data_IF_312668841488
#
_entry.id   IF_312668841488
#
_cell.length_a   1.000
_cell.length_b   1.000
_cell.length_c   1.000
_cell.angle_alpha   90.00
_cell.angle_beta   90.00
_cell.angle_gamma   90.00
#
_symmetry.space_group_name_H-M   'P 1'
#
loop_
_entity.id
_entity.type
_entity.pdbx_description
1 polymer ?
#
# COMPACT_ATOMS: atom_id res chain seq x y z
N UNK A 1 -4.12 7.24 -17.59
CA UNK A 1 -3.73 6.43 -15.89
C UNK A 1 -4.58 6.54 -14.83
N UNK A 2 -3.84 4.97 -14.22
CA UNK A 2 -4.64 4.50 -13.12
C UNK A 2 -5.02 6.05 -11.96
N UNK A 3 -6.20 6.35 -11.26
CA UNK A 3 -6.14 7.10 -10.41
C UNK A 3 -5.47 6.64 -8.48
N UNK A 4 -5.23 5.21 -8.51
CA UNK A 4 -4.55 4.86 -7.51
C UNK A 4 -3.29 4.74 -7.81
N UNK A 5 -2.66 4.81 -8.53
CA UNK A 5 -1.25 5.39 -9.22
C UNK A 5 -0.73 6.73 -9.27
N UNK A 6 -2.06 7.44 -9.27
CA UNK A 6 -1.23 8.96 -9.47
C UNK A 6 -1.72 9.20 -8.19
N UNK A 7 -2.49 9.01 -6.81
CA UNK A 7 -2.43 9.33 -5.64
C UNK A 7 -0.84 8.53 -4.76
N UNK A 8 -0.97 7.41 -5.26
CA UNK A 8 0.65 7.01 -4.68
C UNK A 8 1.70 7.31 -4.99
N UNK A 9 1.80 8.06 -6.12
CA UNK A 9 3.29 8.56 -6.25
C UNK A 9 3.28 10.34 -5.77
N UNK A 10 1.93 10.66 -5.62
CA UNK A 10 1.62 12.39 -4.75
C UNK A 10 2.01 12.00 -3.37
N UNK A 11 1.56 11.10 -2.99
CA UNK A 11 2.04 10.80 -1.35
C UNK A 11 3.35 10.08 -1.62
N UNK A 12 4.10 10.23 -2.49
CA UNK A 12 5.27 9.26 -2.10
C UNK A 12 5.89 8.29 -2.26
N UNK A 13 4.83 7.33 -2.35
CA UNK A 13 5.08 6.04 -2.52
C UNK A 13 5.45 5.49 -4.04
N UNK A 14 6.51 5.50 -4.03
CA UNK A 14 7.52 5.21 -5.76
C UNK A 14 8.07 4.37 -5.25
N UNK A 15 8.50 3.81 -6.51
CA UNK A 15 9.72 2.72 -6.91
C UNK A 15 10.61 2.95 -6.09
N UNK A 16 11.88 2.03 -5.41
CA UNK A 16 11.00 0.74 -4.97
C UNK A 16 10.32 0.87 -3.87
N UNK A 17 8.91 0.18 -3.74
CA UNK A 17 7.79 0.10 -3.10
C UNK A 17 6.86 -0.84 -3.26
N UNK A 18 6.36 -1.11 -2.01
CA UNK A 18 5.35 -2.33 -1.88
C UNK A 18 4.27 -1.74 -2.10
N UNK A 19 3.32 -1.98 -2.42
CA UNK A 19 1.71 -2.23 -2.37
C UNK A 19 0.88 -3.85 -1.96
N UNK A 20 0.25 -3.71 -1.03
CA UNK A 20 -0.54 -4.72 -0.66
C UNK A 20 -2.52 -4.47 -0.89
N UNK A 21 -3.28 -5.39 -0.34
CA UNK A 21 -4.82 -5.24 -0.57
C UNK A 21 -5.22 -5.36 -1.48
N UNK A 22 -6.45 -4.75 -2.20
CA UNK A 22 -7.59 -5.02 -2.85
C UNK A 22 -6.58 -4.81 -4.18
N UNK A 23 -7.00 -4.96 -5.70
CA UNK A 23 -6.72 -4.68 -6.63
C UNK A 23 -4.94 -4.64 -6.28
N UNK A 24 -3.97 -5.12 -5.60
CA UNK A 24 -2.85 -5.04 -5.49
C UNK A 24 -1.91 -5.32 -6.32
N UNK A 25 -1.90 -6.57 -7.25
CA UNK A 25 -1.06 -6.69 -8.10
C UNK A 25 -1.23 -5.92 -9.46
N UNK A 26 -2.53 -5.43 -9.90
CA UNK A 26 -2.27 -4.47 -11.40
C UNK A 26 -2.21 -2.99 -10.95
N UNK A 27 -2.35 -3.03 -9.90
CA UNK A 27 -2.31 -1.47 -9.34
C UNK A 27 -0.68 -1.26 -8.83
N UNK A 28 -0.33 -1.81 -8.80
CA UNK A 28 1.35 -2.23 -8.26
C UNK A 28 2.18 -2.56 -9.74
N UNK A 29 1.55 -3.23 -10.40
CA UNK A 29 2.68 -3.12 -11.73
C UNK A 29 2.52 -2.39 -12.69
N UNK A 30 1.38 -1.62 -12.37
CA UNK A 30 1.46 -0.06 -12.91
C UNK A 30 2.00 1.01 -12.64
N UNK A 31 2.12 0.93 -11.31
CA UNK A 31 3.43 2.02 -10.31
C UNK A 31 4.51 1.17 -10.07
N UNK A 32 4.87 0.45 -10.89
CA UNK A 32 6.43 0.13 -10.65
C UNK A 32 6.29 -0.65 -9.00
N UNK A 33 5.93 -1.02 -8.41
CA UNK A 33 5.84 -1.77 -6.91
C UNK A 33 5.48 -2.76 -7.22
N UNK A 34 6.53 -3.57 -6.27
CA UNK A 34 6.13 -5.21 -5.69
C UNK A 34 5.03 -5.28 -5.24
N UNK A 35 3.53 -6.43 -5.01
CA UNK A 35 2.51 -6.62 -4.81
C UNK A 35 3.38 -7.77 -3.53
N UNK A 36 2.24 -7.62 -2.51
CA UNK A 36 1.99 -8.45 -1.55
C UNK A 36 0.60 -8.68 -0.70
N UNK A 37 0.46 -9.96 -0.53
CA UNK A 37 -0.44 -10.46 0.23
C UNK A 37 -0.48 -11.20 1.86
N UNK A 38 -1.26 -11.26 2.62
CA UNK A 38 -1.29 -11.74 3.86
C UNK A 38 -2.05 -13.17 3.47
N UNK A 39 -2.91 -12.69 2.61
CA UNK A 39 -4.18 -13.76 2.68
C UNK A 39 -4.71 -14.16 1.25
N UNK A 40 -5.77 -15.11 1.06
CA UNK A 40 -5.33 -15.59 -0.48
C UNK A 40 -4.73 -16.33 -1.53
N UNK A 41 -4.93 -16.78 -2.50
CA UNK A 41 -4.11 -17.48 -3.35
C UNK A 41 -3.03 -16.92 -3.49
N UNK A 42 -2.71 -15.53 -3.42
CA UNK A 42 -1.19 -15.21 -3.81
C UNK A 42 -0.83 -14.56 -2.65
N UNK A 43 -1.26 -15.16 -1.34
CA UNK A 43 -0.54 -14.82 -0.01
C UNK A 43 0.86 -15.30 0.03
N UNK A 44 2.04 -14.66 0.02
CA UNK A 44 3.47 -14.63 0.13
C UNK A 44 4.25 -13.36 1.27
N UNK A 45 3.39 -13.09 2.05
CA UNK A 45 4.04 -12.56 3.37
C UNK A 45 3.36 -12.70 4.30
N UNK A 46 3.89 -11.63 6.12
CA UNK A 46 2.99 -12.03 7.03
C UNK A 46 2.77 -10.72 7.33
N UNK A 47 1.71 -10.41 8.15
CA UNK A 47 1.77 -8.89 8.68
C UNK A 47 3.08 -8.06 9.19
N UNK A 48 4.15 -9.16 10.36
CA UNK A 48 5.21 -8.43 10.21
C UNK A 48 6.18 -8.82 9.07
N UNK A 49 6.09 -8.96 7.99
CA UNK A 49 6.65 -9.04 7.36
C UNK A 49 6.59 -7.65 6.44
N UNK A 50 5.48 -7.31 6.14
CA UNK A 50 4.95 -5.93 5.67
C UNK A 50 5.56 -4.80 6.55
N UNK A 51 5.36 -4.57 8.08
CA UNK A 51 5.60 -3.93 8.82
C UNK A 51 7.21 -3.80 9.01
N UNK A 52 8.49 -4.71 8.96
CA UNK A 52 9.59 -4.64 8.75
C UNK A 52 9.76 -4.08 7.44
N UNK A 53 8.74 -4.18 6.42
CA UNK A 53 9.23 -3.48 4.61
C UNK A 53 8.94 -2.01 5.20
N UNK A 54 8.01 -1.76 5.66
CA UNK A 54 7.35 -0.19 5.89
C UNK A 54 8.51 0.43 6.28
N UNK A 55 9.51 -0.25 7.30
CA UNK A 55 10.88 0.37 7.91
C UNK A 55 11.79 0.64 7.04
N UNK A 56 12.07 0.16 5.90
CA UNK A 56 12.72 0.29 4.92
C UNK A 56 12.82 0.82 3.56
N UNK A 57 11.11 0.73 3.11
CA UNK A 57 11.13 1.61 1.74
C UNK A 57 9.28 1.76 2.01
N UNK A 58 9.13 2.61 0.97
CA UNK A 58 7.40 2.92 1.06
C UNK A 58 6.88 1.75 0.90
N UNK A 59 5.72 1.65 1.59
CA UNK A 59 4.84 0.85 1.70
C UNK A 59 3.11 1.70 1.25
N UNK A 60 2.41 1.08 0.99
CA UNK A 60 1.38 1.51 0.68
C UNK A 60 -0.42 -0.46 0.97
N UNK A 61 -1.42 0.07 1.45
CA UNK A 61 -2.66 -0.64 1.67
C UNK A 61 -3.53 0.26 0.67
N UNK A 62 -4.40 -0.77 -0.51
CA UNK A 62 -5.56 -0.17 -0.81
C UNK A 62 -6.55 -1.49 0.02
N UNK A 63 -7.41 -0.53 -0.16
CA UNK A 63 -9.19 -1.22 0.57
C UNK A 63 -9.89 -0.25 -0.06
N UNK A 64 -11.44 -1.43 0.16
CA UNK A 64 -12.54 -0.72 -0.58
C UNK A 64 -12.66 0.34 0.61
N UNK A 65 -13.71 1.56 -0.05
CA UNK A 65 -14.00 2.17 0.96
C UNK A 65 -14.87 1.79 1.98
N UNK A 66 -15.26 2.24 3.32
CA UNK A 66 -16.18 1.67 4.47
C UNK A 66 -15.63 0.26 4.85
N UNK A 67 -14.11 -0.42 4.03
CA UNK A 67 -13.79 -1.29 4.81
C UNK A 67 -12.50 -0.71 5.94
N UNK A 68 -12.53 -1.90 7.30
CA UNK A 68 -11.31 -1.56 7.80
C UNK A 68 -10.19 -1.59 7.73
N UNK A 69 -9.19 -1.19 7.60
CA UNK A 69 -7.75 -0.99 7.80
C UNK A 69 -7.27 -2.58 8.31
N UNK A 70 -6.85 -2.71 7.16
CA UNK A 70 -5.81 -3.91 7.65
C UNK A 70 -4.76 -3.73 8.90
N UNK A 71 -4.75 -4.57 10.06
CA UNK A 71 -4.27 -4.18 11.76
C UNK A 71 -3.01 -3.74 11.56
N UNK A 72 -2.41 -4.10 10.59
CA UNK A 72 -0.67 -3.79 10.61
C UNK A 72 -0.77 -2.37 9.93
N UNK A 73 -1.64 -1.70 9.20
CA UNK A 73 -1.83 -0.17 9.00
C UNK A 73 -2.53 0.84 9.79
N UNK A 74 -3.18 0.21 10.64
CA UNK A 74 -3.74 1.30 11.17
C UNK A 74 -3.58 2.59 12.03
N UNK A 75 -2.45 2.78 11.96
CA UNK A 75 -1.27 3.59 12.62
C UNK A 75 -0.91 4.76 11.36
N UNK A 76 -0.79 4.26 10.01
CA UNK A 76 -0.52 5.12 9.10
C UNK A 76 -1.04 6.28 8.07
N UNK A 77 -0.61 6.62 7.55
CA UNK A 77 -1.53 8.28 7.02
C UNK A 77 -2.39 7.23 6.09
N UNK A 78 -3.70 7.95 5.69
CA UNK A 78 -4.47 7.80 4.78
C UNK A 78 -5.55 8.98 3.81
N UNK A 79 -5.52 8.37 2.50
CA UNK A 79 -6.45 9.69 1.58
C UNK A 79 -7.23 8.18 0.84
N UNK A 80 -8.25 9.11 -0.01
CA UNK A 80 -8.97 8.85 -0.08
C UNK A 80 -8.44 8.36 -2.07
N UNK A 81 -9.19 7.48 -2.86
CA UNK A 81 -8.60 7.17 -3.97
C UNK A 81 -10.02 6.48 -4.78
N UNK A 82 -11.32 7.93 -5.26
CA UNK A 82 -12.53 7.18 -5.67
C UNK A 82 -12.73 6.33 -4.97
N UNK A 83 -13.56 4.88 -4.84
CA UNK A 83 -14.47 4.17 -4.35
C UNK A 83 -13.68 3.77 -3.06
N UNK A 84 -12.47 3.28 -2.97
CA UNK A 84 -11.22 3.03 -2.15
C UNK A 84 -10.47 4.05 -1.61
N UNK A 85 -9.66 3.36 -0.20
CA UNK A 85 -8.84 3.81 0.83
C UNK A 85 -7.86 3.83 0.82
N UNK A 86 -6.58 4.79 0.36
CA UNK A 86 -5.19 4.22 0.19
C UNK A 86 -4.80 4.25 1.87
N UNK A 87 -4.18 3.85 2.42
CA UNK A 87 -3.39 3.32 3.93
C UNK A 87 -1.59 3.55 3.57
N UNK A 88 -0.91 4.55 3.76
CA UNK A 88 0.54 4.43 3.11
C UNK A 88 1.68 4.55 4.47
N UNK A 89 3.02 4.46 4.18
CA UNK A 89 3.36 5.32 5.37
C UNK A 89 5.18 5.44 3.92
N UNK A 90 5.86 6.15 3.96
CA UNK A 90 7.01 6.39 3.44
C UNK A 90 7.95 6.93 4.59
N UNK A 91 8.91 5.67 4.38
CA UNK A 91 10.09 5.81 5.61
C UNK A 91 11.25 6.93 5.32
N UNK A 92 11.58 8.00 6.26
CA UNK A 92 12.54 9.16 5.58
C UNK A 92 11.60 10.53 5.90
N UNK A 93 10.65 10.90 5.93
CA UNK A 93 9.54 12.07 6.01
C UNK A 93 9.71 11.71 7.28
N UNK A 94 10.56 11.85 8.93
CA UNK A 94 10.55 12.23 9.93
C UNK A 94 11.29 13.66 9.81
N UNK A 95 10.36 15.03 10.16
CA UNK A 95 10.47 16.09 10.95
C UNK A 95 9.33 15.97 11.56
#
# INVERSE_FOLDING_TARGET
>A
RSRAVTELHRRGVRPPCLLTGHEAIPVAFAAGCASAATAGPNANTTASGITRTARRMPVAALVPAGSAPPAYARGWASAAVGSDLLYYVVPGTGS
#
